data_IF_690490222955
#
_entry.id   IF_690490222955
#
_cell.length_a   1.000
_cell.length_b   1.000
_cell.length_c   1.000
_cell.angle_alpha   90.00
_cell.angle_beta   90.00
_cell.angle_gamma   90.00
#
_symmetry.space_group_name_H-M   'P 1'
#
loop_
_entity.id
_entity.type
_entity.pdbx_description
1 polymer ?
#
# COMPACT_ATOMS: atom_id res chain seq x y z
N UNK A 1 -9.84 -53.35 -2.57
CA UNK A 1 -9.94 -52.24 -2.00
C UNK A 1 -8.99 -51.17 -1.66
N UNK A 2 -9.54 -50.20 -2.78
CA UNK A 2 -8.15 -49.11 -2.20
C UNK A 2 -9.59 -47.71 -1.49
N UNK A 3 -8.99 -47.51 -0.38
CA UNK A 3 -9.11 -46.05 0.21
C UNK A 3 -8.59 -45.28 0.09
N UNK A 4 -8.60 -44.25 -0.85
CA UNK A 4 -7.91 -43.16 -1.60
C UNK A 4 -8.54 -42.09 -0.14
N UNK A 5 -7.03 -42.07 0.67
CA UNK A 5 -6.76 -40.97 1.16
C UNK A 5 -7.08 -39.53 0.52
N UNK A 6 -8.32 -38.81 1.09
CA UNK A 6 -8.38 -37.33 0.74
C UNK A 6 -7.42 -36.69 1.32
N UNK A 7 -6.38 -35.38 0.47
CA UNK A 7 -6.06 -34.83 0.70
C UNK A 7 -6.31 -33.78 2.01
N UNK A 8 -6.02 -32.55 3.01
CA UNK A 8 -6.58 -31.77 3.57
C UNK A 8 -6.78 -30.56 2.23
N UNK A 9 -8.18 -30.53 2.27
CA UNK A 9 -7.77 -28.93 1.29
C UNK A 9 -7.37 -27.41 2.22
N UNK A 10 -5.96 -27.14 1.74
CA UNK A 10 -5.22 -26.06 1.99
C UNK A 10 -5.70 -24.98 1.98
N UNK A 11 -6.46 -24.28 3.41
CA UNK A 11 -6.60 -23.18 3.66
C UNK A 11 -5.69 -22.21 3.18
N UNK A 12 -6.35 -21.67 2.20
CA UNK A 12 -5.46 -20.56 1.58
C UNK A 12 -5.77 -19.63 2.27
N UNK A 13 -4.44 -19.12 3.44
CA UNK A 13 -4.86 -17.88 4.39
C UNK A 13 -4.88 -16.89 3.22
N UNK A 14 -5.64 -16.08 2.87
CA UNK A 14 -5.77 -14.50 2.20
C UNK A 14 -5.03 -13.93 2.47
N UNK A 15 -3.64 -13.04 2.06
CA UNK A 15 -2.79 -12.12 2.35
C UNK A 15 -3.01 -10.86 2.37
N UNK A 16 -3.76 -10.57 3.00
CA UNK A 16 -4.08 -9.10 2.44
C UNK A 16 -3.10 -8.66 2.26
N UNK A 17 -3.27 -7.39 1.60
CA UNK A 17 -2.74 -6.15 1.31
C UNK A 17 -2.54 -5.15 2.31
N UNK A 18 -1.20 -4.58 2.35
CA UNK A 18 -1.04 -3.47 3.91
C UNK A 18 -0.91 -2.04 3.00
N UNK A 19 -1.62 -1.32 3.39
CA UNK A 19 -0.95 0.05 3.06
C UNK A 19 -0.93 0.91 4.53
N UNK A 20 -0.10 1.47 4.86
CA UNK A 20 -0.21 2.40 5.68
C UNK A 20 0.43 3.70 5.67
N UNK A 21 -0.70 5.56 5.92
CA UNK A 21 -0.04 6.18 6.04
C UNK A 21 0.94 6.60 7.03
N UNK A 22 2.03 7.13 7.08
CA UNK A 22 3.45 7.24 7.87
C UNK A 22 3.26 8.54 8.02
N UNK A 23 3.60 9.41 9.53
CA UNK A 23 3.99 10.95 9.45
C UNK A 23 5.27 10.96 10.46
N UNK A 24 6.11 11.25 10.11
CA UNK A 24 7.27 11.75 10.91
C UNK A 24 7.46 12.86 11.04
N UNK A 25 7.19 13.55 12.50
CA UNK A 25 7.45 14.43 13.28
C UNK A 25 8.34 15.55 12.84
N UNK A 26 9.56 14.31 13.26
CA UNK A 26 10.82 15.44 12.81
C UNK A 26 11.01 15.74 11.82
N UNK A 27 11.21 14.93 10.74
CA UNK A 27 11.33 15.30 8.92
C UNK A 27 9.67 15.93 8.73
N UNK A 28 9.14 16.58 9.34
CA UNK A 28 7.37 17.01 9.07
C UNK A 28 6.58 16.82 7.14
N UNK A 29 7.10 15.65 7.48
CA UNK A 29 6.18 14.56 6.21
C UNK A 29 5.98 13.57 6.49
N UNK A 30 4.82 13.47 5.34
CA UNK A 30 4.44 12.11 5.28
C UNK A 30 4.82 10.85 4.22
N UNK A 31 4.40 9.70 4.31
CA UNK A 31 4.83 8.66 3.38
C UNK A 31 3.60 7.74 3.21
N UNK A 32 3.64 6.70 2.19
CA UNK A 32 2.76 5.87 2.48
C UNK A 32 4.06 4.64 2.67
N UNK A 33 3.39 3.58 3.17
CA UNK A 33 4.21 2.48 3.50
C UNK A 33 3.49 1.53 2.75
N UNK A 34 3.38 0.13 1.99
CA UNK A 34 2.82 -0.93 1.44
C UNK A 34 3.94 -2.05 1.54
N UNK A 35 2.90 -3.27 1.73
CA UNK A 35 3.64 -4.29 2.00
C UNK A 35 2.83 -5.42 1.20
N UNK A 36 2.93 -6.87 1.16
CA UNK A 36 1.89 -7.54 0.44
C UNK A 36 1.88 -7.52 -0.63
N UNK A 37 2.24 -6.53 -1.58
CA UNK A 37 1.67 -6.11 -2.88
C UNK A 37 1.62 -7.03 -3.91
N UNK A 38 0.98 -7.49 -4.91
CA UNK A 38 1.28 -7.76 -5.86
C UNK A 38 1.89 -7.37 -7.35
N UNK A 39 2.65 -8.11 -8.35
CA UNK A 39 2.41 -6.89 -9.69
C UNK A 39 1.32 -6.70 -10.21
N UNK A 40 1.72 -5.83 -10.23
CA UNK A 40 0.80 -4.74 -11.30
C UNK A 40 0.16 -3.77 -10.58
N UNK A 41 0.21 -3.62 -9.03
CA UNK A 41 -0.70 -2.76 -8.45
C UNK A 41 0.22 -1.53 -7.70
N UNK A 42 -0.80 -0.62 -7.87
CA UNK A 42 -0.16 0.70 -7.98
C UNK A 42 -0.35 1.37 -6.36
N UNK A 43 0.04 2.47 -5.25
CA UNK A 43 -0.02 2.65 -4.36
C UNK A 43 -0.10 4.35 -4.52
N UNK A 44 -0.93 5.04 -4.51
CA UNK A 44 -0.64 6.73 -4.92
C UNK A 44 -1.05 7.33 -3.16
N UNK A 45 -0.09 7.86 -3.15
CA UNK A 45 0.24 9.12 -1.82
C UNK A 45 -0.65 10.85 -2.55
N UNK A 46 -1.52 11.25 -1.86
CA UNK A 46 -1.94 12.34 -2.52
C UNK A 46 -2.55 13.44 -1.01
N UNK A 47 -1.27 14.73 -1.27
CA UNK A 47 -1.90 15.99 -0.54
C UNK A 47 -2.42 17.20 -0.95
N UNK A 48 -3.28 17.57 -0.95
CA UNK A 48 -3.32 18.98 -1.68
C UNK A 48 -2.60 19.65 -2.09
N UNK A 49 -2.44 20.46 -2.91
CA UNK A 49 -1.41 21.14 -2.95
C UNK A 49 0.44 21.03 -3.06
N UNK A 50 0.84 19.49 -2.82
CA UNK A 50 1.84 18.73 -3.10
C UNK A 50 1.34 17.76 -4.86
N UNK A 51 3.05 17.68 -5.82
CA UNK A 51 3.18 16.47 -6.11
C UNK A 51 2.62 15.16 -5.82
N UNK A 52 1.68 14.24 -6.61
CA UNK A 52 1.52 12.86 -6.10
C UNK A 52 2.50 12.09 -6.24
N UNK A 53 2.90 11.23 -4.78
CA UNK A 53 4.57 10.23 -4.96
C UNK A 53 2.86 8.62 -4.95
N UNK A 54 3.77 7.74 -5.47
CA UNK A 54 3.62 6.68 -6.18
C UNK A 54 4.58 5.34 -5.92
N UNK A 55 4.31 4.56 -5.51
CA UNK A 55 4.60 3.09 -5.41
C UNK A 55 4.37 2.25 -6.80
N UNK A 56 5.08 1.53 -7.50
CA UNK A 56 4.81 0.83 -8.43
C UNK A 56 5.52 -0.74 -8.39
N UNK A 57 4.47 -1.63 -8.78
CA UNK A 57 4.88 -3.07 -8.93
C UNK A 57 5.44 -3.39 -9.92
N UNK A 58 6.31 -3.66 -10.54
CA UNK A 58 7.10 -3.90 -11.45
C UNK A 58 7.41 -4.93 -11.73
N UNK A 59 8.45 -5.37 -10.56
CA UNK A 59 8.89 -6.98 -10.28
C UNK A 59 8.52 -7.79 -9.31
N UNK A 60 9.38 -9.20 -9.78
CA UNK A 60 8.99 -10.00 -8.30
C UNK A 60 9.77 -9.55 -7.34
N UNK A 61 10.62 -8.89 -7.18
CA UNK A 61 11.34 -8.42 -6.03
C UNK A 61 10.80 -7.44 -5.38
N UNK A 62 9.99 -7.05 -5.33
CA UNK A 62 8.82 -5.56 -5.29
C UNK A 62 7.79 -6.05 -4.61
N UNK A 63 7.40 -7.30 -4.87
CA UNK A 63 6.14 -7.88 -5.22
C UNK A 63 6.75 -8.39 -2.89
N UNK A 64 7.46 -8.73 -2.85
CA UNK A 64 7.60 -9.09 -1.41
C UNK A 64 8.26 -8.67 -0.60
N UNK A 65 8.78 -7.66 -0.96
CA UNK A 65 9.73 -5.95 -0.40
C UNK A 65 8.18 -5.16 0.18
N UNK A 66 8.97 -4.41 1.29
CA UNK A 66 8.13 -3.18 2.06
C UNK A 66 8.54 -2.17 1.16
N UNK A 67 7.94 -1.87 0.25
CA UNK A 67 7.89 -0.48 -0.46
C UNK A 67 7.21 0.90 0.07
N UNK A 68 7.76 1.99 -0.05
CA UNK A 68 7.74 2.92 0.32
C UNK A 68 7.86 4.13 -0.80
N UNK A 69 6.63 5.09 -0.50
CA UNK A 69 6.59 6.94 -1.72
C UNK A 69 8.12 7.36 -0.94
N UNK A 70 8.13 8.26 -1.71
CA UNK A 70 8.87 9.53 -1.39
C UNK A 70 9.01 10.03 -0.45
N UNK A 71 8.89 11.02 0.78
CA UNK A 71 8.51 11.23 1.58
C UNK A 71 7.55 12.73 0.93
N UNK A 72 6.35 13.58 1.26
CA UNK A 72 5.91 14.71 0.61
C UNK A 72 5.96 15.43 2.11
N UNK A 73 6.22 16.76 1.88
CA UNK A 73 6.89 17.64 3.15
C UNK A 73 4.98 18.13 3.49
N UNK A 74 4.35 17.78 4.62
CA UNK A 74 3.82 18.64 5.47
C UNK A 74 3.89 20.00 5.85
N UNK A 75 3.41 20.61 4.91
CA UNK A 75 3.89 22.63 5.48
C UNK A 75 2.44 23.26 5.40
N UNK A 76 2.54 24.13 6.51
CA UNK A 76 0.84 24.67 6.47
C UNK A 76 0.27 24.94 5.29
N UNK A 77 -1.00 25.11 5.38
CA UNK A 77 -1.64 25.02 6.28
C UNK A 77 -2.09 23.69 6.44
N UNK A 78 -0.99 22.44 5.77
CA UNK A 78 -1.62 20.74 5.89
C UNK A 78 -1.52 20.19 6.87
N UNK A 79 -2.14 19.29 7.32
CA UNK A 79 -2.31 18.22 8.51
C UNK A 79 -1.96 17.00 8.02
N UNK A 80 -1.38 16.17 8.31
CA UNK A 80 -1.77 14.24 8.35
C UNK A 80 -3.02 13.91 7.86
N UNK A 81 -4.70 14.25 8.53
CA UNK A 81 -5.19 13.83 7.72
C UNK A 81 -6.07 14.01 6.59
N UNK A 82 -5.06 15.36 5.84
CA UNK A 82 -5.79 15.75 4.65
C UNK A 82 -5.11 15.10 3.82
N UNK A 83 -3.86 14.07 4.17
CA UNK A 83 -3.47 13.51 3.37
C UNK A 83 -4.59 11.82 3.05
N UNK A 84 -4.66 11.72 1.42
CA UNK A 84 -5.30 10.11 0.88
C UNK A 84 -4.15 9.47 0.49
N UNK A 85 -4.34 8.24 0.78
CA UNK A 85 -3.84 7.13 0.29
C UNK A 85 -4.74 5.90 -0.23
N UNK A 86 -4.41 5.92 -1.61
CA UNK A 86 -5.02 4.46 -2.24
C UNK A 86 -4.13 3.82 -2.54
N UNK A 87 -4.56 2.77 -2.40
CA UNK A 87 -4.49 1.12 -3.09
C UNK A 87 -5.02 1.17 -4.13
N UNK A 88 -4.24 0.71 -5.50
CA UNK A 88 -4.84 0.17 -6.78
C UNK A 88 -4.56 -1.08 -7.47
N UNK A 89 -4.72 -1.81 -6.77
CA UNK A 89 -4.39 -3.62 -7.81
C UNK A 89 -4.36 -3.21 -9.13
N UNK A 90 -3.62 -4.68 -9.55
CA UNK A 90 -3.73 -3.94 -11.31
C UNK A 90 -5.03 -4.39 -12.05
N UNK A 91 -6.58 -5.12 -11.30
CA UNK A 91 -7.72 -5.04 -11.74
C UNK A 91 -7.96 -3.20 -11.90
N UNK A 92 -7.72 -2.35 -11.24
CA UNK A 92 -7.74 -1.24 -11.22
C UNK A 92 -8.53 -0.37 -10.76
N UNK A 93 -9.35 -1.18 -9.81
CA UNK A 93 -10.13 -0.75 -8.27
C UNK A 93 -9.43 0.03 -7.59
N UNK A 94 -10.01 0.76 -7.35
CA UNK A 94 -9.49 1.97 -5.89
C UNK A 94 -10.24 1.96 -4.75
N UNK A 95 -9.27 1.46 -3.87
CA UNK A 95 -8.85 1.53 -2.55
C UNK A 95 -8.57 2.53 -1.82
N UNK A 96 -9.13 3.49 -0.81
CA UNK A 96 -8.89 5.02 -0.33
C UNK A 96 -9.31 4.93 1.43
N UNK A 97 -8.14 5.71 1.97
CA UNK A 97 -8.21 5.68 3.05
C UNK A 97 -7.58 7.35 3.31
N UNK A 98 -7.82 7.91 4.79
CA UNK A 98 -7.33 9.17 5.04
C UNK A 98 -6.44 9.32 6.28
N UNK A 99 -5.22 9.84 6.40
CA UNK A 99 -4.51 9.65 7.83
C UNK A 99 -5.49 10.53 8.88
N UNK A 100 -6.67 9.43 9.32
CA UNK A 100 -7.34 9.32 10.57
C UNK A 100 -7.50 8.50 11.15
#
# INVERSE_FOLDING_TARGET
MRVAAGAPAAVALEVVQEVQLRNGTACHAIWARAGRLHLGDRVELTLPGAPRKEIHVNTEKERNAYLATPMTALTPPHDPGDARVCLIPADGRRACSTGR
#
